data_IF_514527722556
#
_entry.id   IF_514527722556
#
_cell.length_a   1.000
_cell.length_b   1.000
_cell.length_c   1.000
_cell.angle_alpha   90.00
_cell.angle_beta   90.00
_cell.angle_gamma   90.00
#
_symmetry.space_group_name_H-M   'P 1'
#
loop_
_entity.id
_entity.type
_entity.pdbx_description
1 polymer ?
#
# COMPACT_ATOMS: atom_id res chain seq x y z
N UNK A 1 -16.13 3.87 -8.62
CA UNK A 1 -14.90 3.45 -7.77
C UNK A 1 -13.84 4.18 -8.07
N UNK A 2 -13.04 4.69 -7.18
CA UNK A 2 -11.59 5.23 -7.52
C UNK A 2 -10.49 4.52 -6.78
N UNK A 3 -9.63 4.01 -8.18
CA UNK A 3 -8.61 3.44 -7.67
C UNK A 3 -7.16 4.04 -8.30
N UNK A 4 -5.83 3.82 -7.83
CA UNK A 4 -4.55 4.07 -8.05
C UNK A 4 -3.92 3.54 -8.21
N UNK A 5 -3.23 3.47 -9.12
CA UNK A 5 -2.35 2.62 -9.40
C UNK A 5 -0.91 2.87 -10.72
N UNK A 6 0.26 2.04 -10.79
CA UNK A 6 1.61 2.84 -11.62
C UNK A 6 0.88 2.23 -12.99
N UNK A 7 1.47 3.54 -13.84
CA UNK A 7 1.16 3.56 -15.05
C UNK A 7 2.34 2.17 -15.82
N UNK A 8 2.08 1.57 -16.78
CA UNK A 8 2.70 0.65 -17.74
C UNK A 8 2.89 0.98 -18.77
N UNK A 9 3.91 1.10 -19.70
CA UNK A 9 3.88 1.23 -21.57
C UNK A 9 2.52 0.92 -22.17
N UNK A 10 1.88 -0.13 -21.94
CA UNK A 10 0.77 0.08 -22.33
C UNK A 10 -0.41 1.00 -21.92
N UNK A 11 -0.43 1.91 -20.79
CA UNK A 11 -0.98 3.48 -20.44
C UNK A 11 -0.67 4.46 -21.51
N UNK A 12 0.67 4.59 -22.24
CA UNK A 12 1.28 5.42 -22.42
C UNK A 12 0.45 6.32 -23.37
N UNK A 13 -0.75 5.98 -24.20
CA UNK A 13 -1.30 6.63 -25.37
C UNK A 13 -2.43 7.38 -24.71
N UNK A 14 -2.90 6.43 -24.02
CA UNK A 14 -3.79 7.10 -23.07
C UNK A 14 -3.31 8.09 -22.24
N UNK A 15 -2.32 8.32 -21.59
CA UNK A 15 -1.74 9.24 -20.82
C UNK A 15 -1.34 10.06 -21.88
N UNK A 16 -0.89 10.02 -23.35
CA UNK A 16 -0.67 11.29 -24.49
C UNK A 16 -2.53 11.78 -24.62
N UNK A 17 -3.23 11.09 -24.68
CA UNK A 17 -4.79 11.38 -24.93
C UNK A 17 -5.07 12.86 -23.35
N UNK A 18 -4.92 12.34 -22.25
CA UNK A 18 -5.50 13.17 -21.10
C UNK A 18 -4.52 14.30 -21.39
N UNK A 19 -3.62 14.31 -21.51
CA UNK A 19 -2.45 15.48 -21.13
C UNK A 19 -3.02 16.28 -22.73
N UNK A 20 -3.37 15.59 -23.98
CA UNK A 20 -3.71 16.65 -25.12
C UNK A 20 -5.22 17.40 -24.83
N UNK A 21 -6.09 16.33 -23.96
CA UNK A 21 -6.97 17.18 -23.35
C UNK A 21 -6.71 18.44 -22.44
N UNK A 22 -5.53 18.63 -21.67
CA UNK A 22 -5.06 19.26 -20.99
C UNK A 22 -4.15 21.16 -21.81
N UNK A 23 -3.78 20.59 -22.45
CA UNK A 23 -3.00 21.13 -23.57
C UNK A 23 -4.41 22.10 -24.54
N UNK A 24 -5.49 21.41 -24.52
CA UNK A 24 -6.40 21.69 -25.61
C UNK A 24 -7.24 22.73 -24.05
N UNK A 25 -7.38 22.23 -23.37
CA UNK A 25 -7.78 23.47 -21.90
C UNK A 25 -7.18 24.62 -21.87
N UNK A 26 -5.67 24.74 -21.88
CA UNK A 26 -4.87 25.37 -21.55
C UNK A 26 -5.20 26.86 -23.17
N UNK A 27 -5.14 26.04 -24.07
CA UNK A 27 -4.84 26.21 -25.45
C UNK A 27 -6.33 27.64 -25.57
N UNK A 28 -7.48 26.89 -25.11
CA UNK A 28 -8.92 27.45 -24.87
C UNK A 28 -8.95 28.54 -23.01
N UNK A 29 -7.57 28.78 -22.73
CA UNK A 29 -7.32 29.94 -21.45
C UNK A 29 -8.60 29.01 -20.52
N UNK A 30 -8.93 27.72 -20.24
CA UNK A 30 -9.75 27.43 -19.43
C UNK A 30 -8.71 26.60 -18.11
N UNK A 31 -7.39 27.05 -18.32
CA UNK A 31 -6.46 26.32 -17.28
C UNK A 31 -5.44 27.42 -17.26
N UNK A 32 -4.97 27.41 -16.55
CA UNK A 32 -3.34 28.06 -16.42
C UNK A 32 -2.06 27.63 -15.59
N UNK A 33 -2.02 25.84 -16.08
CA UNK A 33 -0.35 25.31 -15.87
C UNK A 33 0.36 26.02 -16.70
N UNK A 34 0.13 26.95 -17.86
CA UNK A 34 1.93 27.31 -18.61
C UNK A 34 2.06 26.08 -19.31
N UNK A 35 1.76 24.85 -19.64
CA UNK A 35 1.83 23.77 -20.51
C UNK A 35 1.92 24.07 -22.41
N UNK A 36 2.69 23.78 -22.51
CA UNK A 36 2.69 23.95 -24.26
C UNK A 36 2.83 22.71 -24.94
N UNK A 37 2.10 22.38 -26.22
CA UNK A 37 1.54 21.84 -26.44
C UNK A 37 3.07 21.05 -27.15
N UNK A 38 3.83 20.42 -27.71
CA UNK A 38 5.29 19.89 -28.42
C UNK A 38 6.20 20.34 -27.38
N UNK A 39 5.99 20.86 -26.20
CA UNK A 39 7.63 21.34 -25.38
C UNK A 39 7.19 20.72 -24.38
N UNK A 40 6.18 20.90 -23.37
CA UNK A 40 6.11 20.13 -21.53
C UNK A 40 4.31 19.91 -21.15
N UNK A 41 4.04 18.57 -20.86
CA UNK A 41 4.92 17.69 -20.92
C UNK A 41 4.69 17.31 -22.61
N UNK A 42 6.12 15.82 -22.79
CA UNK A 42 5.95 15.25 -23.60
C UNK A 42 6.16 14.33 -23.74
N UNK A 43 5.71 13.14 -25.07
CA UNK A 43 6.08 11.84 -24.96
C UNK A 43 6.97 11.00 -24.49
N UNK A 44 8.20 11.70 -24.39
CA UNK A 44 9.34 11.36 -23.47
C UNK A 44 9.26 11.80 -22.38
N UNK A 45 8.94 12.94 -21.77
CA UNK A 45 8.72 12.97 -20.17
C UNK A 45 8.00 11.87 -19.63
N UNK A 46 7.01 11.45 -20.28
CA UNK A 46 6.40 10.19 -19.67
C UNK A 46 6.82 8.91 -19.79
N UNK A 47 7.29 8.68 -21.07
CA UNK A 47 8.39 7.34 -21.30
C UNK A 47 9.65 7.57 -19.91
N UNK A 48 10.59 8.59 -19.91
CA UNK A 48 10.98 8.71 -18.71
C UNK A 48 10.35 8.04 -17.53
N UNK A 49 9.48 8.84 -16.89
CA UNK A 49 8.75 8.52 -15.59
C UNK A 49 8.17 6.60 -15.34
N UNK A 50 7.70 6.31 -16.77
CA UNK A 50 7.49 5.19 -16.87
C UNK A 50 8.81 4.88 -16.81
N UNK A 51 9.40 4.44 -17.42
CA UNK A 51 10.78 3.56 -17.26
C UNK A 51 11.84 3.78 -15.24
N UNK A 52 11.25 4.58 -14.61
CA UNK A 52 11.61 5.62 -13.51
C UNK A 52 11.13 4.24 -12.66
N UNK A 53 9.59 3.77 -12.87
CA UNK A 53 8.63 3.16 -11.92
C UNK A 53 7.61 4.22 -11.42
N UNK A 54 7.39 5.46 -11.51
CA UNK A 54 7.31 6.58 -10.96
C UNK A 54 5.73 7.84 -11.32
N UNK A 55 5.48 7.14 -12.26
CA UNK A 55 4.15 7.61 -12.56
C UNK A 55 3.11 6.85 -12.51
N UNK A 56 1.89 7.11 -11.88
CA UNK A 56 0.58 7.14 -10.81
C UNK A 56 -0.45 7.17 -11.80
N UNK A 57 -1.54 6.66 -12.01
CA UNK A 57 -2.72 6.91 -12.84
C UNK A 57 -3.55 6.60 -11.14
N UNK A 58 -4.45 7.59 -11.98
CA UNK A 58 -5.76 7.61 -10.98
C UNK A 58 -7.22 7.21 -11.92
N UNK A 59 -7.94 6.11 -11.65
CA UNK A 59 -8.88 5.70 -12.37
C UNK A 59 -10.29 5.35 -11.89
N UNK A 60 -11.55 6.00 -12.63
CA UNK A 60 -13.07 5.93 -11.94
C UNK A 60 -13.89 5.19 -13.00
N UNK A 61 -14.39 4.19 -12.44
CA UNK A 61 -15.10 3.00 -13.34
C UNK A 61 -14.32 2.61 -14.22
N UNK A 62 -12.99 2.57 -14.23
CA UNK A 62 -12.63 2.23 -15.71
C UNK A 62 -11.89 2.79 -16.70
N UNK A 63 -12.07 4.39 -16.65
CA UNK A 63 -11.79 5.00 -17.15
C UNK A 63 -10.57 5.91 -16.76
N UNK A 64 -9.31 6.46 -17.23
CA UNK A 64 -8.53 7.45 -16.57
C UNK A 64 -8.85 8.64 -16.86
N UNK A 65 -9.19 9.11 -15.39
CA UNK A 65 -9.06 10.59 -14.94
C UNK A 65 -8.20 11.20 -14.69
N UNK A 66 -6.99 10.56 -14.11
CA UNK A 66 -6.15 12.06 -14.15
C UNK A 66 -4.71 10.82 -14.19
N UNK A 67 -3.46 11.26 -13.72
CA UNK A 67 -1.99 11.21 -13.36
C UNK A 67 -1.14 12.07 -12.87
N UNK A 68 0.28 11.86 -12.30
CA UNK A 68 0.98 12.06 -11.70
C UNK A 68 1.92 11.69 -11.63
N UNK A 69 3.37 11.88 -11.49
CA UNK A 69 4.58 11.78 -11.22
C UNK A 69 4.67 12.00 -9.90
N UNK A 70 5.14 10.94 -9.01
CA UNK A 70 5.40 11.19 -7.57
C UNK A 70 7.36 10.12 -7.49
N UNK A 71 8.04 11.39 -7.01
CA UNK A 71 9.22 10.56 -7.15
C UNK A 71 10.50 11.90 -6.07
N UNK A 72 11.69 11.59 -5.57
CA UNK A 72 12.34 12.09 -5.04
C UNK A 72 13.16 13.14 -5.95
N UNK A 73 13.08 12.98 -6.57
CA UNK A 73 13.65 14.24 -7.37
C UNK A 73 13.15 15.51 -7.61
N UNK A 74 14.67 16.41 -7.08
CA UNK A 74 13.86 17.74 -6.89
C UNK A 74 14.91 18.37 -8.04
N UNK A 75 14.28 19.26 -8.67
CA UNK A 75 14.44 20.21 -9.83
C UNK A 75 15.76 21.01 -9.15
N UNK A 76 16.97 21.36 -10.09
CA UNK A 76 18.25 22.67 -9.44
C UNK A 76 17.65 23.88 -8.73
N UNK A 77 16.34 24.19 -9.33
CA UNK A 77 15.98 25.60 -8.82
C UNK A 77 15.15 25.47 -7.40
N UNK A 78 15.12 24.20 -6.61
CA UNK A 78 14.22 23.73 -5.70
C UNK A 78 15.70 23.95 -4.23
N UNK A 79 16.96 23.84 -5.19
CA UNK A 79 17.86 23.80 -3.81
C UNK A 79 18.19 25.14 -2.75
N UNK A 80 17.89 26.41 -3.71
CA UNK A 80 17.99 27.94 -2.89
C UNK A 80 16.68 28.46 -2.41
N UNK A 81 15.30 27.29 -2.00
CA UNK A 81 14.27 27.72 -1.48
C UNK A 81 14.38 27.43 -0.57
N UNK A 82 13.88 28.58 0.42
CA UNK A 82 13.73 28.73 2.09
C UNK A 82 12.79 27.77 2.61
N UNK A 83 13.05 26.85 2.33
CA UNK A 83 11.85 25.63 2.78
C UNK A 83 11.79 25.72 3.96
N UNK A 84 10.55 25.44 4.80
CA UNK A 84 10.01 25.22 5.99
C UNK A 84 10.90 24.42 7.35
N UNK A 85 11.36 23.15 6.28
CA UNK A 85 12.15 21.94 7.05
C UNK A 85 13.21 21.96 6.25
N UNK A 86 14.69 21.54 6.83
CA UNK A 86 15.60 20.99 6.33
C UNK A 86 15.51 19.66 6.70
N UNK A 87 15.18 18.91 5.38
CA UNK A 87 14.86 17.52 4.72
C UNK A 87 16.02 17.02 3.77
N UNK A 88 16.40 16.16 4.00
CA UNK A 88 17.52 15.19 2.71
C UNK A 88 16.75 14.72 1.56
N UNK A 89 17.06 15.04 0.77
CA UNK A 89 16.71 14.43 -0.58
C UNK A 89 15.74 13.83 -0.83
N UNK A 90 15.83 12.18 0.08
CA UNK A 90 15.07 11.02 0.09
C UNK A 90 13.87 11.19 1.24
N UNK A 91 13.79 12.36 2.05
CA UNK A 91 13.21 12.59 2.34
C UNK A 91 12.12 13.49 2.15
N UNK A 92 11.94 13.83 0.88
CA UNK A 92 10.96 14.64 0.23
C UNK A 92 10.79 13.70 -0.85
N UNK A 93 9.12 13.61 -1.08
CA UNK A 93 8.73 13.76 -2.10
C UNK A 93 8.37 14.90 -3.14
N UNK A 94 8.49 14.55 -4.03
CA UNK A 94 7.85 15.89 -5.43
C UNK A 94 6.77 15.11 -5.92
N UNK A 95 5.95 15.83 -6.36
CA UNK A 95 4.57 15.31 -7.27
C UNK A 95 5.09 16.79 -8.31
N UNK A 96 5.12 15.63 -10.32
CA UNK A 96 5.16 16.10 -11.02
C UNK A 96 4.41 16.20 -12.04
N UNK A 97 4.43 16.45 -13.11
CA UNK A 97 3.12 16.61 -14.07
C UNK A 97 1.88 16.38 -13.73
N UNK A 98 1.12 16.79 -12.84
CA UNK A 98 -0.11 16.35 -11.99
C UNK A 98 -1.30 16.74 -12.87
N UNK A 99 -2.00 16.08 -13.38
CA UNK A 99 -3.02 16.78 -14.15
C UNK A 99 -4.27 15.66 -14.09
N UNK A 100 -5.63 16.46 -14.28
CA UNK A 100 -6.85 15.57 -14.45
C UNK A 100 -7.54 16.07 -15.35
N UNK A 101 -8.08 15.04 -15.67
CA UNK A 101 -8.50 15.21 -17.49
C UNK A 101 -10.15 16.47 -17.59
N UNK A 102 -9.40 17.48 -17.56
CA UNK A 102 -10.55 18.41 -17.76
C UNK A 102 -11.82 18.23 -18.04
N UNK A 103 -12.37 17.18 -18.33
CA UNK A 103 -13.51 16.30 -18.66
C UNK A 103 -14.11 15.87 -17.34
N UNK A 104 -13.39 15.53 -16.63
CA UNK A 104 -13.46 14.75 -15.52
C UNK A 104 -13.55 16.20 -14.05
N UNK A 105 -13.47 17.56 -14.27
CA UNK A 105 -13.42 18.47 -13.63
C UNK A 105 -14.66 18.49 -12.15
N UNK A 106 -14.23 19.18 -10.92
CA UNK A 106 -15.46 19.32 -9.86
C UNK A 106 -15.58 18.21 -9.47
N UNK A 107 -15.01 16.73 -9.81
CA UNK A 107 -15.99 15.30 -9.19
C UNK A 107 -14.84 15.10 -7.98
N UNK A 108 -13.73 15.07 -7.30
CA UNK A 108 -13.06 15.44 -6.04
C UNK A 108 -11.88 14.36 -6.97
N UNK A 109 -11.29 14.17 -7.84
CA UNK A 109 -10.35 13.34 -8.33
C UNK A 109 -9.21 14.23 -8.12
N UNK A 110 -8.68 15.70 -8.24
CA UNK A 110 -7.74 16.19 -7.60
C UNK A 110 -7.51 15.99 -6.59
N UNK A 111 -8.52 16.10 -5.31
CA UNK A 111 -8.20 15.86 -4.00
C UNK A 111 -7.50 14.24 -3.86
N UNK A 112 -8.52 13.16 -4.27
CA UNK A 112 -8.30 11.80 -4.32
C UNK A 112 -6.99 11.45 -4.47
N UNK A 113 -6.57 12.15 -5.22
CA UNK A 113 -4.75 12.16 -5.98
C UNK A 113 -3.67 13.07 -4.77
N UNK A 114 -4.33 14.07 -4.31
CA UNK A 114 -3.72 14.54 -3.38
C UNK A 114 -3.55 13.58 -1.97
N UNK A 115 -4.94 12.85 -1.46
CA UNK A 115 -4.94 12.32 -0.59
C UNK A 115 -3.82 10.97 -0.46
N UNK A 116 -4.14 10.44 -1.78
CA UNK A 116 -2.96 9.32 -2.55
C UNK A 116 -1.51 9.57 -2.28
N UNK A 117 -1.55 10.73 -2.55
CA UNK A 117 -0.01 11.20 -2.80
C UNK A 117 0.79 11.53 -1.25
N UNK A 118 -0.02 12.25 -0.61
CA UNK A 118 0.37 12.61 0.82
C UNK A 118 0.85 10.83 1.66
N UNK A 119 -0.43 10.05 1.34
CA UNK A 119 -0.46 8.22 1.93
C UNK A 119 0.87 7.67 1.14
N UNK A 120 1.19 7.72 -0.27
CA UNK A 120 2.56 7.25 -0.93
C UNK A 120 3.73 7.76 -0.08
N UNK A 121 3.64 9.22 0.03
CA UNK A 121 4.97 10.14 0.62
C UNK A 121 5.08 9.38 2.03
N UNK A 122 4.31 9.35 2.71
CA UNK A 122 4.35 8.63 4.40
C UNK A 122 4.54 7.15 4.56
N UNK A 123 4.22 6.48 3.41
CA UNK A 123 4.84 5.10 3.31
C UNK A 123 6.17 5.11 2.99
N UNK A 124 6.83 6.13 2.39
CA UNK A 124 8.02 6.24 1.45
C UNK A 124 8.93 6.64 2.53
N UNK A 125 8.35 6.93 3.71
CA UNK A 125 9.10 7.66 4.96
C UNK A 125 9.64 9.37 4.82
N UNK A 126 8.80 9.70 3.70
CA UNK A 126 9.25 11.05 3.26
C UNK A 126 8.46 12.39 4.62
N UNK A 127 9.10 13.54 4.95
CA UNK A 127 8.96 14.24 5.97
C UNK A 127 8.42 15.64 5.30
N UNK A 128 8.71 15.77 3.95
CA UNK A 128 7.68 16.92 3.60
C UNK A 128 7.33 16.56 1.88
N UNK A 129 6.25 17.09 1.34
CA UNK A 129 5.53 16.95 -0.14
C UNK A 129 6.37 18.44 -0.73
N UNK A 130 6.60 18.32 -1.63
CA UNK A 130 7.14 19.33 -2.68
C UNK A 130 6.27 19.48 -3.80
N UNK A 131 5.11 20.46 -4.29
CA UNK A 131 5.11 20.96 -5.24
C UNK A 131 5.66 22.18 -6.09
N UNK A 132 5.47 22.52 -7.21
CA UNK A 132 5.68 23.91 -8.22
C UNK A 132 4.29 23.75 -8.96
N UNK A 133 3.90 25.35 -9.51
CA UNK A 133 3.04 25.14 -10.60
C UNK A 133 3.06 26.65 -10.59
N UNK A 134 2.44 27.20 -12.00
CA UNK A 134 2.26 28.34 -12.47
C UNK A 134 1.21 29.80 -11.33
N UNK A 135 2.32 30.27 -10.94
CA UNK A 135 1.82 31.47 -10.22
C UNK A 135 0.33 32.02 -10.42
N UNK A 136 0.07 31.94 -12.02
CA UNK A 136 -1.41 31.89 -12.32
C UNK A 136 -2.38 30.86 -12.04
N UNK A 137 -2.08 29.25 -11.86
CA UNK A 137 -2.95 28.53 -11.54
C UNK A 137 -3.84 28.60 -10.13
N UNK A 138 -4.92 29.86 -10.37
CA UNK A 138 -5.41 29.80 -9.01
C UNK A 138 -6.40 28.44 -8.62
N UNK A 139 -6.35 27.90 -9.87
CA UNK A 139 -7.50 26.70 -8.70
C UNK A 139 -6.03 25.40 -8.02
N UNK A 140 -4.93 25.21 -8.50
CA UNK A 140 -4.30 24.36 -8.29
C UNK A 140 -3.64 24.91 -6.99
N UNK A 141 -3.46 26.51 -6.72
CA UNK A 141 -3.07 27.13 -5.93
C UNK A 141 -4.00 26.82 -4.11
N UNK A 142 -5.22 27.28 -4.76
CA UNK A 142 -6.12 27.21 -4.10
C UNK A 142 -6.24 25.74 -3.40
N UNK A 143 -6.21 24.32 -4.18
CA UNK A 143 -6.26 22.97 -3.63
C UNK A 143 -5.34 22.85 -3.27
N UNK A 144 -3.76 23.55 -3.55
CA UNK A 144 -2.72 22.76 -2.39
C UNK A 144 -3.03 23.67 -0.81
N UNK A 145 -3.25 24.63 -1.01
CA UNK A 145 -3.72 25.69 0.75
C UNK A 145 -4.63 24.76 1.32
N UNK A 146 -5.47 24.29 0.27
CA UNK A 146 -6.98 23.51 0.99
C UNK A 146 -6.12 21.91 1.67
N UNK A 147 -5.20 21.62 1.49
CA UNK A 147 -4.33 20.18 1.34
C UNK A 147 -3.67 20.52 2.32
N UNK A 148 -3.17 21.90 2.77
CA UNK A 148 -2.39 22.72 4.09
C UNK A 148 -0.84 22.42 3.49
N UNK A 149 -0.30 23.12 2.05
CA UNK A 149 0.75 23.57 1.58
C UNK A 149 0.80 24.73 1.53
N UNK A 150 2.10 25.25 2.16
CA UNK A 150 2.42 26.45 2.62
C UNK A 150 3.04 27.07 1.00
N UNK A 151 3.09 28.48 0.62
CA UNK A 151 3.82 28.72 -0.47
C UNK A 151 5.27 29.32 0.36
N UNK A 152 5.91 28.85 -0.40
CA UNK A 152 7.86 29.15 -0.05
C UNK A 152 7.95 30.74 -0.62
N UNK A 153 8.03 30.36 -2.27
CA UNK A 153 8.89 31.57 -2.92
C UNK A 153 8.09 31.13 -4.34
N UNK A 154 8.58 32.52 -5.21
CA UNK A 154 8.14 32.21 -6.47
C UNK A 154 9.26 31.99 -7.27
N UNK A 155 9.38 31.10 -8.29
CA UNK A 155 10.88 31.29 -8.80
C UNK A 155 10.95 31.40 -10.39
N UNK A 156 11.40 32.36 -11.21
CA UNK A 156 11.27 32.88 -12.30
C UNK A 156 12.13 31.60 -13.22
N UNK A 157 11.38 30.51 -14.40
CA UNK A 157 12.34 29.67 -14.75
C UNK A 157 11.49 30.13 -15.85
N UNK A 158 12.28 29.20 -17.27
CA UNK A 158 12.66 29.25 -18.36
C UNK A 158 12.65 27.58 -19.06
N UNK A 159 11.50 27.22 -19.68
CA UNK A 159 11.36 26.06 -20.15
C UNK A 159 12.04 26.11 -21.35
N UNK A 160 12.97 25.41 -22.24
CA UNK A 160 13.26 25.74 -23.12
C UNK A 160 12.57 25.87 -24.36
N UNK A 161 12.51 26.90 -25.32
CA UNK A 161 11.19 26.76 -26.06
C UNK A 161 9.91 27.82 -25.60
N UNK A 162 9.90 28.13 -24.20
CA UNK A 162 8.59 28.51 -23.40
C UNK A 162 9.19 30.12 -23.13
N UNK A 163 8.49 31.19 -23.07
CA UNK A 163 8.84 32.14 -22.27
C UNK A 163 8.45 32.20 -21.00
N UNK A 164 9.22 33.09 -20.08
CA UNK A 164 9.74 33.16 -18.92
C UNK A 164 8.36 32.66 -18.03
N UNK A 165 7.95 31.54 -17.07
CA UNK A 165 7.31 31.76 -15.99
C UNK A 165 7.61 31.78 -15.02
N UNK A 166 6.45 32.01 -14.31
CA UNK A 166 6.48 32.12 -12.59
C UNK A 166 6.01 30.95 -11.85
N UNK A 167 7.16 30.16 -11.19
CA UNK A 167 6.56 29.03 -10.56
C UNK A 167 6.24 29.49 -9.42
N UNK A 168 5.40 28.75 -8.63
CA UNK A 168 5.46 29.31 -6.90
C UNK A 168 5.36 27.80 -6.57
N UNK A 169 6.33 27.84 -5.69
CA UNK A 169 6.64 26.90 -5.01
C UNK A 169 6.23 26.21 -4.10
N UNK A 170 5.67 25.51 -3.68
CA UNK A 170 4.66 25.03 -2.26
C UNK A 170 5.54 23.99 -1.52
N UNK A 171 5.54 23.77 -0.23
CA UNK A 171 5.98 22.55 0.43
C UNK A 171 4.71 22.44 1.19
N UNK A 172 4.40 21.50 2.10
CA UNK A 172 3.68 20.42 2.80
C UNK A 172 4.55 19.87 3.65
N UNK A 173 4.77 19.97 5.14
CA UNK A 173 5.40 19.14 5.96
C UNK A 173 4.90 18.02 6.58
N UNK A 174 5.11 17.24 6.37
CA UNK A 174 4.30 16.21 6.90
C UNK A 174 5.01 15.91 8.02
N UNK A 175 4.25 16.59 9.40
CA UNK A 175 4.31 16.64 10.67
C UNK A 175 5.41 15.39 10.88
N UNK A 176 6.58 15.11 11.18
CA UNK A 176 7.10 14.20 12.20
C UNK A 176 5.83 14.02 12.60
N UNK A 177 5.39 13.03 13.11
CA UNK A 177 4.44 12.38 14.30
C UNK A 177 5.92 12.35 15.25
N UNK A 178 5.92 14.10 15.81
CA UNK A 178 6.37 14.08 17.37
C UNK A 178 5.38 13.67 18.22
N UNK A 179 5.86 13.00 18.92
CA UNK A 179 5.38 12.39 20.30
C UNK A 179 4.70 13.48 20.87
N UNK A 180 3.88 13.92 20.20
CA UNK A 180 2.13 14.40 20.86
C UNK A 180 1.04 13.38 20.32
N UNK A 181 0.61 12.29 21.01
CA UNK A 181 -0.11 11.84 21.68
C UNK A 181 -1.50 11.79 19.99
N UNK A 182 -1.07 11.56 19.46
CA UNK A 182 -1.53 10.70 18.64
C UNK A 182 -0.60 9.48 17.90
N UNK A 183 -0.90 8.04 19.10
CA UNK A 183 -0.54 7.28 19.06
C UNK A 183 -0.01 7.02 17.51
N UNK A 184 0.88 6.69 17.08
CA UNK A 184 1.68 6.07 15.84
C UNK A 184 0.96 4.81 15.94
N UNK A 185 -0.11 4.49 15.21
CA UNK A 185 -0.39 2.97 15.13
C UNK A 185 0.49 2.24 15.58
N UNK A 186 0.84 2.30 16.90
CA UNK A 186 1.54 0.80 17.60
C UNK A 186 1.35 -0.47 17.10
N UNK A 187 1.81 -0.73 16.28
CA UNK A 187 1.30 -2.54 15.84
C UNK A 187 2.47 -3.00 16.82
N UNK A 188 1.87 -3.88 17.83
CA UNK A 188 2.36 -4.30 18.78
C UNK A 188 2.16 -5.99 18.92
N UNK A 189 2.97 -6.93 18.79
CA UNK A 189 2.70 -8.23 18.90
C UNK A 189 3.09 -9.03 19.93
N UNK A 190 2.13 -9.90 20.86
CA UNK A 190 1.96 -10.93 21.93
C UNK A 190 1.39 -11.93 22.02
N UNK A 191 2.18 -12.67 22.71
CA UNK A 191 1.06 -14.07 22.73
C UNK A 191 0.12 -13.74 23.43
N UNK A 192 -0.94 -14.26 23.15
CA UNK A 192 -2.87 -14.18 23.25
C UNK A 192 -3.05 -14.26 25.03
N UNK A 193 -3.63 -13.62 25.66
CA UNK A 193 -3.99 -14.22 27.07
C UNK A 193 -5.56 -14.90 27.25
N UNK A 194 -6.24 -15.19 28.39
CA UNK A 194 -7.31 -16.07 28.64
C UNK A 194 -8.28 -14.54 28.34
N UNK A 195 -7.91 -13.47 28.54
CA UNK A 195 -8.85 -11.87 28.38
C UNK A 195 -8.90 -11.85 27.18
N UNK A 196 -7.94 -11.95 25.61
CA UNK A 196 -8.02 -11.69 24.43
C UNK A 196 -9.32 -13.13 23.98
N UNK A 197 -9.37 -13.57 23.89
CA UNK A 197 -10.06 -14.58 23.55
C UNK A 197 -11.89 -14.29 23.14
N UNK A 198 -12.19 -13.26 23.68
CA UNK A 198 -13.37 -12.40 23.30
C UNK A 198 -13.24 -12.20 21.77
N UNK A 199 -12.21 -10.86 21.87
CA UNK A 199 -11.90 -9.94 20.90
C UNK A 199 -11.32 -10.79 19.13
N UNK A 200 -10.67 -12.14 20.05
CA UNK A 200 -10.29 -12.80 19.11
C UNK A 200 -11.26 -13.87 18.51
N UNK A 201 -11.97 -14.16 19.15
CA UNK A 201 -13.59 -14.68 18.49
C UNK A 201 -14.65 -14.06 17.50
N UNK A 202 -14.83 -12.91 18.11
CA UNK A 202 -15.09 -11.39 17.55
C UNK A 202 -14.56 -11.12 15.81
N UNK A 203 -13.40 -10.99 16.04
CA UNK A 203 -12.79 -11.23 14.47
C UNK A 203 -12.64 -12.32 13.99
N UNK A 204 -13.03 -13.33 14.04
CA UNK A 204 -13.47 -14.68 13.21
C UNK A 204 -14.89 -14.60 13.04
N UNK A 205 -15.38 -14.18 13.71
CA UNK A 205 -16.74 -14.06 13.34
C UNK A 205 -17.15 -12.76 12.03
N UNK A 206 -16.57 -11.84 12.42
CA UNK A 206 -16.53 -10.89 11.02
C UNK A 206 -15.86 -11.23 9.86
N UNK A 207 -14.86 -11.93 9.93
CA UNK A 207 -14.22 -12.72 8.61
C UNK A 207 -15.33 -14.16 7.84
N UNK A 208 -16.28 -14.47 9.21
CA UNK A 208 -16.86 -15.42 8.63
C UNK A 208 -17.91 -14.70 7.63
N UNK A 209 -18.51 -13.44 8.65
CA UNK A 209 -19.49 -12.65 7.70
C UNK A 209 -19.26 -11.96 6.48
N UNK A 210 -17.33 -11.37 5.90
CA UNK A 210 -17.33 -11.16 5.03
C UNK A 210 -17.28 -12.30 3.87
N UNK A 211 -16.93 -13.58 4.18
CA UNK A 211 -16.65 -14.79 3.54
C UNK A 211 -18.46 -15.11 3.14
N UNK A 212 -19.03 -15.43 3.75
CA UNK A 212 -20.44 -15.18 3.32
C UNK A 212 -21.21 -14.50 2.68
N UNK A 213 -21.00 -12.87 2.79
CA UNK A 213 -20.98 -11.96 1.91
C UNK A 213 -20.34 -11.72 0.53
N UNK A 214 -20.02 -12.77 0.30
CA UNK A 214 -18.60 -13.11 -0.92
C UNK A 214 -17.99 -11.85 -0.95
N UNK A 215 -17.15 -10.93 -0.33
CA UNK A 215 -16.51 -9.98 0.18
C UNK A 215 -14.86 -10.54 0.37
N UNK A 216 -14.76 -11.78 0.71
CA UNK A 216 -13.30 -12.52 0.67
C UNK A 216 -13.43 -14.05 0.19
N UNK A 217 -12.09 -14.51 0.11
CA UNK A 217 -12.54 -15.90 -0.59
C UNK A 217 -11.56 -16.78 0.46
N UNK A 218 -11.43 -16.68 1.68
CA UNK A 218 -10.42 -17.41 2.41
C UNK A 218 -11.29 -19.23 2.34
N UNK A 219 -12.19 -19.30 2.04
CA UNK A 219 -12.49 -20.57 1.92
C UNK A 219 -12.95 -21.04 3.47
N UNK A 220 -13.16 -20.08 4.71
CA UNK A 220 -13.50 -20.77 5.68
C UNK A 220 -15.00 -20.88 6.06
N UNK A 221 -15.45 -22.06 6.98
CA UNK A 221 -17.28 -22.10 7.39
C UNK A 221 -17.57 -21.89 8.57
N UNK A 222 -18.04 -20.90 9.02
CA UNK A 222 -18.67 -20.59 9.68
C UNK A 222 -19.36 -21.89 10.89
N UNK A 223 -18.77 -21.99 12.18
CA UNK A 223 -19.40 -22.90 12.95
C UNK A 223 -18.37 -23.90 12.97
N UNK A 224 -17.47 -24.21 11.86
CA UNK A 224 -16.76 -25.21 11.38
C UNK A 224 -14.89 -24.87 11.56
N UNK A 225 -14.75 -23.57 10.87
CA UNK A 225 -13.12 -23.32 11.33
C UNK A 225 -12.85 -21.89 10.40
N UNK A 226 -12.40 -20.92 11.09
CA UNK A 226 -11.78 -20.86 12.64
C UNK A 226 -12.99 -20.67 13.71
N UNK A 227 -12.86 -20.98 14.57
CA UNK A 227 -14.34 -21.00 16.00
C UNK A 227 -13.59 -20.27 17.39
N UNK A 228 -13.99 -20.37 18.44
CA UNK A 228 -13.31 -20.05 19.60
C UNK A 228 -12.51 -21.05 20.19
N UNK A 229 -13.14 -22.20 20.08
CA UNK A 229 -12.36 -23.88 20.68
C UNK A 229 -10.46 -23.22 19.67
N UNK A 230 -10.52 -22.85 18.38
CA UNK A 230 -9.53 -22.68 17.67
C UNK A 230 -8.67 -22.13 18.50
N UNK A 231 -9.38 -20.59 18.44
CA UNK A 231 -8.33 -20.33 19.80
C UNK A 231 -8.07 -20.16 20.94
N UNK A 232 -8.93 -21.23 21.60
CA UNK A 232 -8.75 -21.54 23.27
C UNK A 232 -7.66 -22.60 22.79
N UNK A 233 -7.88 -23.46 21.91
CA UNK A 233 -6.76 -24.91 21.40
C UNK A 233 -5.53 -24.30 21.52
N UNK A 234 -5.47 -23.18 20.34
CA UNK A 234 -4.09 -22.82 20.47
C UNK A 234 -3.46 -21.61 21.70
N UNK A 235 -4.23 -21.03 22.71
CA UNK A 235 -4.03 -20.43 23.55
C UNK A 235 -3.28 -21.54 24.60
N UNK A 236 -3.96 -23.06 24.28
CA UNK A 236 -3.45 -23.51 25.70
C UNK A 236 -1.95 -24.28 25.60
N UNK A 237 -1.52 -24.43 24.16
CA UNK A 237 -0.28 -24.77 23.74
C UNK A 237 0.62 -23.13 23.67
N UNK A 238 0.26 -22.54 23.68
CA UNK A 238 1.17 -21.05 24.19
C UNK A 238 1.60 -20.58 22.68
N UNK A 239 0.45 -20.90 21.42
CA UNK A 239 1.06 -20.56 20.06
C UNK A 239 0.18 -19.82 19.68
N UNK A 240 -0.76 -18.86 19.98
CA UNK A 240 -1.97 -17.66 20.05
C UNK A 240 -1.28 -16.46 19.91
N UNK A 241 -1.35 -15.73 19.23
CA UNK A 241 -0.17 -14.31 19.11
C UNK A 241 -1.77 -13.66 18.65
N UNK A 242 -1.52 -12.45 19.02
CA UNK A 242 -2.76 -11.39 18.35
C UNK A 242 -1.47 -10.06 18.16
N UNK A 243 -2.44 -9.33 17.06
CA UNK A 243 -1.79 -8.00 16.66
C UNK A 243 -2.42 -7.11 17.27
N UNK A 244 -1.73 -5.81 17.86
CA UNK A 244 -2.88 -5.04 18.85
C UNK A 244 -2.37 -3.62 17.80
N UNK A 245 -3.15 -2.64 17.82
CA UNK A 245 -3.04 -1.15 17.26
C UNK A 245 -3.99 -0.39 17.74
N UNK A 246 -3.00 0.57 18.71
CA UNK A 246 -3.13 1.68 19.74
C UNK A 246 -4.14 0.59 20.88
N UNK A 247 -3.21 -0.67 21.51
CA UNK A 247 -3.92 -1.71 22.35
C UNK A 247 -5.35 -2.13 21.89
N UNK A 248 -5.83 -2.01 20.98
CA UNK A 248 -6.99 -2.93 20.42
C UNK A 248 -6.58 -3.95 19.39
N UNK A 249 -6.79 -5.12 19.61
CA UNK A 249 -6.72 -6.39 18.84
C UNK A 249 -7.21 -6.55 17.46
N UNK A 250 -5.81 -6.16 16.58
CA UNK A 250 -6.69 -5.96 15.06
C UNK A 250 -6.12 -6.99 14.02
N UNK A 251 -5.79 -8.18 15.20
CA UNK A 251 -5.48 -9.88 13.90
C UNK A 251 -4.55 -10.32 14.83
N UNK A 252 -4.94 -11.74 14.49
CA UNK A 252 -4.32 -12.89 15.41
C UNK A 252 -3.80 -13.46 14.25
N UNK A 253 -2.91 -15.06 14.23
CA UNK A 253 -2.32 -15.74 14.36
C UNK A 253 -1.99 -17.60 15.21
N UNK A 254 -1.92 -18.35 14.77
CA UNK A 254 -1.03 -19.17 15.35
C UNK A 254 0.20 -19.53 14.75
N UNK A 255 1.50 -19.46 15.31
CA UNK A 255 2.49 -19.79 15.53
C UNK A 255 3.10 -20.84 15.91
N UNK A 256 3.67 -22.16 15.57
CA UNK A 256 4.18 -23.53 16.02
C UNK A 256 5.16 -24.12 14.98
N UNK A 257 5.40 -25.16 15.12
CA UNK A 257 5.97 -26.22 14.96
C UNK A 257 5.24 -27.62 14.04
N UNK A 258 3.81 -27.46 13.93
CA UNK A 258 3.06 -28.09 14.11
C UNK A 258 2.62 -28.15 12.50
N UNK A 259 3.00 -29.06 11.86
CA UNK A 259 2.39 -29.35 10.20
C UNK A 259 1.60 -30.23 10.37
N UNK A 260 0.63 -29.75 9.28
CA UNK A 260 -0.51 -31.09 9.10
C UNK A 260 -0.45 -31.80 8.09
N UNK A 261 -0.98 -33.19 7.89
CA UNK A 261 -0.58 -33.93 6.87
C UNK A 261 -0.68 -33.97 5.60
N UNK A 262 -1.32 -32.69 5.03
CA UNK A 262 -1.40 -31.94 3.83
C UNK A 262 0.22 -31.58 3.76
N UNK A 263 1.25 -31.32 4.57
CA UNK A 263 2.59 -30.66 4.57
C UNK A 263 3.48 -32.02 4.30
N UNK A 264 2.92 -33.42 4.43
CA UNK A 264 3.79 -34.36 3.93
C UNK A 264 3.98 -35.33 2.74
N UNK A 265 5.09 -35.22 2.65
CA UNK A 265 5.44 -35.34 1.36
C UNK A 265 5.47 -34.31 -0.07
N UNK A 266 5.38 -32.75 0.57
CA UNK A 266 5.23 -31.77 -0.50
C UNK A 266 6.62 -31.82 -0.70
N UNK A 267 7.24 -31.43 -2.50
CA UNK A 267 8.56 -30.96 -2.54
C UNK A 267 8.84 -29.76 -1.81
N UNK A 268 9.10 -29.97 -1.05
CA UNK A 268 9.93 -28.84 0.09
C UNK A 268 11.31 -28.69 -0.74
N UNK A 269 12.05 -27.05 -0.95
CA UNK A 269 13.20 -27.09 -1.34
C UNK A 269 14.07 -26.76 -0.12
N UNK A 270 13.72 -26.33 0.65
CA UNK A 270 14.12 -25.73 1.94
C UNK A 270 14.52 -26.78 3.14
N UNK A 271 15.30 -27.48 3.42
CA UNK A 271 15.80 -29.43 4.09
C UNK A 271 15.77 -28.54 5.45
N UNK A 272 14.59 -28.62 6.06
CA UNK A 272 14.66 -28.53 7.12
C UNK A 272 13.69 -30.17 8.25
N UNK A 273 14.34 -29.89 9.57
CA UNK A 273 13.02 -30.77 10.44
C UNK A 273 12.31 -29.95 11.12
N UNK A 274 11.62 -30.84 12.07
CA UNK A 274 10.02 -30.09 12.71
C UNK A 274 10.41 -28.96 13.34
N UNK A 275 11.83 -28.73 14.21
CA UNK A 275 12.17 -28.13 15.30
C UNK A 275 12.56 -26.78 14.60
N UNK A 276 13.28 -27.01 13.22
CA UNK A 276 14.06 -25.38 12.35
C UNK A 276 13.00 -24.99 11.47
N UNK A 277 11.34 -26.11 11.18
CA UNK A 277 10.30 -24.97 10.81
C UNK A 277 9.14 -24.27 11.68
N UNK A 278 9.49 -22.97 11.46
CA UNK A 278 8.18 -22.66 12.43
C UNK A 278 7.02 -22.26 10.92
N UNK A 279 5.60 -22.56 11.42
CA UNK A 279 4.85 -22.60 10.53
C UNK A 279 3.82 -21.25 11.06
N UNK A 280 2.86 -20.94 9.71
CA UNK A 280 1.93 -19.83 10.51
C UNK A 280 0.58 -20.39 10.04
N UNK A 281 -0.56 -20.41 10.71
CA UNK A 281 -1.93 -21.11 10.90
C UNK A 281 -2.95 -20.08 11.16
N UNK A 282 -4.05 -19.81 10.65
CA UNK A 282 -5.06 -18.98 10.63
C UNK A 282 -4.56 -17.57 11.10
N UNK A 283 -3.57 -16.73 10.40
CA UNK A 283 -3.79 -15.63 9.90
C UNK A 283 -5.22 -14.51 9.49
N UNK A 284 -5.65 -13.76 10.60
CA UNK A 284 -7.20 -13.13 10.38
C UNK A 284 -6.39 -11.86 10.88
N UNK A 285 -6.71 -11.01 9.39
CA UNK A 285 -6.63 -9.74 10.43
C UNK A 285 -8.12 -8.97 10.10
N UNK A 286 -8.77 -8.37 11.04
CA UNK A 286 -10.17 -7.53 11.29
C UNK A 286 -10.77 -6.69 10.24
N UNK A 287 -11.59 -7.74 9.40
CA UNK A 287 -12.05 -6.91 8.70
C UNK A 287 -12.42 -5.13 8.58
N UNK A 288 -12.76 -4.95 9.46
CA UNK A 288 -12.72 -3.21 10.15
C UNK A 288 -11.26 -2.59 9.99
N UNK A 289 -10.09 -3.29 10.16
CA UNK A 289 -8.95 -2.41 10.30
C UNK A 289 -8.39 -2.69 8.65
N UNK A 290 -8.47 -3.49 7.95
CA UNK A 290 -7.87 -3.27 6.94
C UNK A 290 -7.29 -1.99 5.85
N UNK A 291 -6.33 -2.05 5.17
CA UNK A 291 -5.73 -1.09 4.21
C UNK A 291 -4.41 -0.53 4.95
N UNK A 292 -4.45 -0.94 6.26
CA UNK A 292 -2.95 -0.49 7.09
C UNK A 292 -1.86 -1.38 6.70
N UNK A 293 -1.74 -1.97 6.30
CA UNK A 293 -0.31 -3.03 6.52
C UNK A 293 -0.34 -4.00 7.08
N UNK A 294 -1.66 -4.31 7.82
CA UNK A 294 -1.55 -5.25 9.06
C UNK A 294 -1.02 -6.53 8.76
N UNK A 295 -1.65 -7.29 7.51
CA UNK A 295 -0.67 -8.72 7.15
C UNK A 295 0.16 -8.92 6.84
N UNK A 296 1.25 -7.71 6.17
CA UNK A 296 2.51 -7.43 6.08
C UNK A 296 2.78 -7.59 7.01
N UNK A 297 2.54 -6.53 8.54
CA UNK A 297 3.40 -6.12 9.80
C UNK A 297 2.99 -7.39 10.28
N UNK A 298 2.03 -8.57 10.47
CA UNK A 298 2.33 -9.56 10.93
C UNK A 298 3.23 -10.57 10.39
N UNK A 299 2.99 -10.78 8.64
CA UNK A 299 3.80 -11.30 8.50
C UNK A 299 5.86 -11.65 8.91
N UNK A 300 5.56 -10.39 8.48
CA UNK A 300 7.27 -9.68 9.35
C UNK A 300 7.89 -10.11 10.86
N UNK A 301 6.57 -9.88 11.75
CA UNK A 301 6.99 -10.70 13.16
C UNK A 301 7.33 -12.20 12.94
N UNK A 302 6.15 -12.64 12.15
CA UNK A 302 6.55 -14.35 11.97
C UNK A 302 7.80 -14.71 11.58
N UNK A 303 8.20 -13.85 10.94
CA UNK A 303 10.08 -14.05 10.02
C UNK A 303 10.63 -13.49 11.09
N UNK A 304 10.51 -12.54 11.82
CA UNK A 304 11.50 -12.25 13.33
C UNK A 304 11.39 -13.27 14.27
N UNK A 305 10.14 -13.58 14.68
CA UNK A 305 9.75 -15.03 15.46
C UNK A 305 10.37 -16.22 15.30
N UNK A 306 10.53 -16.56 13.64
CA UNK A 306 11.21 -18.00 13.42
C UNK A 306 12.84 -17.79 13.44
N UNK A 307 13.48 -16.24 13.23
CA UNK A 307 15.37 -16.34 13.24
C UNK A 307 15.28 -16.12 15.24
N UNK A 308 14.48 -15.52 15.94
CA UNK A 308 14.89 -15.79 17.76
C UNK A 308 14.92 -17.29 18.06
N UNK A 309 13.56 -18.13 17.61
CA UNK A 309 13.51 -19.63 17.31
C UNK A 309 14.60 -20.77 16.51
N UNK A 310 15.28 -19.89 16.12
CA UNK A 310 16.83 -20.37 15.06
C UNK A 310 15.93 -21.74 14.12
N UNK A 311 14.89 -20.96 13.66
CA UNK A 311 14.32 -21.85 12.71
C UNK A 311 15.09 -21.30 11.60
N UNK A 312 15.04 -22.30 10.36
CA UNK A 312 15.64 -22.81 9.31
C UNK A 312 14.74 -22.37 7.73
N UNK A 313 13.46 -22.57 7.92
CA UNK A 313 12.41 -22.34 7.10
C UNK A 313 10.82 -22.01 7.33
N UNK A 314 10.56 -21.53 6.57
CA UNK A 314 8.51 -21.10 7.33
C UNK A 314 8.41 -21.53 6.17
N UNK A 315 7.09 -22.12 6.73
CA UNK A 315 5.89 -22.31 6.21
C UNK A 315 4.40 -21.68 6.68
N UNK A 316 3.51 -21.72 5.13
CA UNK A 316 2.33 -21.14 5.36
C UNK A 316 1.28 -22.22 4.50
N UNK A 317 0.35 -22.24 4.66
CA UNK A 317 -0.59 -22.79 4.00
C UNK A 317 -1.94 -21.61 3.67
N UNK A 318 -2.66 -21.84 2.50
CA UNK A 318 -3.36 -20.74 2.43
C UNK A 318 -4.37 -21.44 1.15
N UNK A 319 -6.24 -21.52 1.50
CA UNK A 319 -6.61 -21.70 -0.02
C UNK A 319 -6.65 -21.10 -1.16
N UNK A 320 -6.41 -21.72 -2.36
CA UNK A 320 -5.87 -21.33 -3.50
C UNK A 320 -6.78 -20.64 -4.35
N UNK A 321 -8.28 -20.24 -3.70
CA UNK A 321 -8.63 -19.33 -4.12
C UNK A 321 -8.62 -18.07 -3.46
N UNK A 322 -7.73 -17.80 -2.22
CA UNK A 322 -7.40 -16.59 -1.77
C UNK A 322 -6.43 -16.04 -2.05
N UNK A 323 -6.87 -15.48 -3.83
CA UNK A 323 -5.74 -14.69 -4.04
C UNK A 323 -5.15 -12.99 -3.35
N UNK A 324 -5.98 -12.77 -2.39
CA UNK A 324 -4.97 -11.35 -1.70
C UNK A 324 -4.13 -11.98 -1.12
N UNK A 325 -4.18 -13.71 0.07
CA UNK A 325 -3.44 -13.50 0.74
C UNK A 325 -2.11 -14.22 -0.22
N UNK A 326 -2.16 -15.31 -1.23
CA UNK A 326 -1.17 -15.42 -2.02
C UNK A 326 -0.08 -14.65 -2.73
N UNK A 327 -0.74 -13.57 -2.96
CA UNK A 327 -0.22 -12.09 -3.84
C UNK A 327 0.05 -11.32 -2.59
N UNK A 328 0.21 -11.21 -1.25
CA UNK A 328 0.71 -10.85 0.30
C UNK A 328 2.10 -11.71 0.20
N UNK A 329 1.83 -13.12 0.23
CA UNK A 329 2.80 -13.75 0.52
C UNK A 329 4.22 -14.21 -0.90
N UNK A 330 3.84 -13.76 -1.60
CA UNK A 330 4.34 -13.40 -3.02
C UNK A 330 5.13 -12.27 -2.94
N UNK A 331 4.82 -11.09 -2.57
CA UNK A 331 5.27 -9.85 -2.19
C UNK A 331 6.50 -9.75 -1.43
N UNK A 332 6.29 -11.09 -0.27
CA UNK A 332 7.58 -10.66 0.69
C UNK A 332 8.12 -11.79 0.37
N UNK A 333 8.09 -12.79 -0.50
CA UNK A 333 9.29 -13.66 -1.25
C UNK A 333 9.11 -14.78 -1.34
N UNK A 334 7.72 -15.06 0.17
CA UNK A 334 7.48 -16.76 -0.29
C UNK A 334 7.32 -16.98 -1.41
N UNK A 335 7.31 -18.63 -1.72
CA UNK A 335 7.23 -19.25 -3.02
C UNK A 335 6.27 -20.43 -2.74
N UNK A 336 5.24 -20.46 -3.80
CA UNK A 336 4.07 -21.98 -3.62
C UNK A 336 4.93 -23.25 -4.10
N UNK A 337 4.99 -23.94 -3.49
CA UNK A 337 5.65 -25.56 -3.86
C UNK A 337 4.37 -26.45 -4.26
N UNK A 338 3.23 -26.56 -4.24
CA UNK A 338 2.36 -27.39 -4.37
C UNK A 338 0.90 -26.73 -3.89
N UNK A 339 -0.10 -27.33 -4.87
CA UNK A 339 -1.48 -27.15 -4.35
C UNK A 339 -1.74 -28.58 -4.27
N UNK A 340 -2.19 -28.99 -2.91
CA UNK A 340 -2.46 -29.91 -2.42
C UNK A 340 -4.65 -30.11 -2.15
N UNK A 341 -5.17 -31.40 -2.95
CA UNK A 341 -6.74 -31.32 -2.56
C UNK A 341 -6.93 -32.08 -0.68
N UNK A 342 -7.70 -31.72 0.06
CA UNK A 342 -7.83 -32.21 0.91
C UNK A 342 -8.98 -31.80 2.01
N UNK A 343 -8.97 -32.25 2.50
CA UNK A 343 -10.23 -31.86 3.34
C UNK A 343 -9.54 -31.51 4.88
N UNK A 344 -9.31 -29.62 5.03
CA UNK A 344 -8.76 -29.25 5.65
C UNK A 344 -10.01 -28.68 7.02
N UNK A 345 -9.55 -28.52 8.37
CA UNK A 345 -10.03 -28.35 9.37
C UNK A 345 -11.78 -28.42 9.30
N UNK A 346 -12.08 -30.18 8.75
CA UNK A 346 -13.11 -30.55 8.67
C UNK A 346 -14.39 -29.91 7.78
N UNK A 347 -13.69 -28.58 6.46
CA UNK A 347 -14.03 -28.33 5.25
C UNK A 347 -13.67 -29.27 4.34
N UNK A 348 -14.30 -29.98 3.46
CA UNK A 348 -14.35 -30.69 2.45
C UNK A 348 -14.07 -30.18 1.27
N UNK A 349 -12.72 -30.60 0.10
CA UNK A 349 -12.88 -29.78 -1.28
C UNK A 349 -12.02 -28.57 -0.99
N UNK A 350 -11.42 -28.78 -0.37
CA UNK A 350 -10.32 -27.66 -0.22
C UNK A 350 -9.08 -27.41 -0.85
N UNK A 351 -8.45 -26.95 -1.47
CA UNK A 351 -7.54 -26.85 -2.28
C UNK A 351 -6.52 -25.91 -1.65
N UNK A 352 -5.09 -26.60 -1.08
CA UNK A 352 -4.27 -25.86 -0.27
C UNK A 352 -3.31 -25.93 -0.82
N UNK A 353 -2.81 -24.20 -0.81
CA UNK A 353 -1.44 -23.73 -1.62
C UNK A 353 -0.29 -23.56 -0.34
N UNK A 354 0.25 -24.63 -0.58
CA UNK A 354 1.58 -24.64 0.36
C UNK A 354 2.70 -23.96 -0.06
N UNK A 355 3.05 -23.13 0.93
CA UNK A 355 4.31 -21.88 0.51
C UNK A 355 5.45 -22.08 1.78
N UNK A 356 6.53 -21.69 1.19
CA UNK A 356 7.72 -22.42 1.99
C UNK A 356 8.44 -20.57 1.50
N UNK A 357 9.12 -20.17 2.49
CA UNK A 357 10.30 -19.66 2.81
C UNK A 357 11.79 -19.58 3.65
N UNK A 358 13.11 -19.65 3.12
CA UNK A 358 13.94 -19.48 4.31
C UNK A 358 13.93 -18.23 4.90
N UNK A 359 14.71 -18.41 6.35
CA UNK A 359 14.75 -17.74 7.23
C UNK A 359 16.12 -16.79 6.72
N UNK A 360 16.10 -15.53 6.57
CA UNK A 360 17.60 -14.75 6.44
C UNK A 360 17.63 -14.56 7.42
#
# INVERSE_FOLDING_TARGET
>A
MITFRKATPGDLDALLALYDHVFSAEEAGLTSVGWKRGIYPTRQTLAEALARDDLFLEEADGALVGAAVFNKLQSDYYAPAPWQIDARPNEVMVMHTFAIDPTFRRQGYARAMLDFYERHAREEGCRALRIDTNERNSGALALYASFGFQRITIHPHCFEGLPEIRLQLLEKVLASQSIKEHSAMTVTFRKATAADLDAVSAIYDRIHTEEEAGRTTIGWVRDIYPIRATAEAALARDDLYVELQNDAIVGTAILNHLQGDEYTGAPWQIAADGDHVLVMHTLVIDPTAKGHGLGTAFAQFYERTARELGCTALRIDTNARNIPARTLYKKLGYREVTIVPCQFNGIDGVELVLLEKAVE
#
